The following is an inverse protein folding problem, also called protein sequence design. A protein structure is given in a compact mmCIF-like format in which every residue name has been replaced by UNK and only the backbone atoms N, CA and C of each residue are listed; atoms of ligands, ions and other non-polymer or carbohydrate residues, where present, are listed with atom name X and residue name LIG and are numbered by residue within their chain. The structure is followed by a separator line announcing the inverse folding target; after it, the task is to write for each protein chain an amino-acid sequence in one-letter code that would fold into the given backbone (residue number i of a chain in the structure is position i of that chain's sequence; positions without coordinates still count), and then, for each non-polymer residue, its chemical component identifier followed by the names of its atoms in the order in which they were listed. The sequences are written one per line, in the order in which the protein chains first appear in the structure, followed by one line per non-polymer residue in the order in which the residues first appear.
data_IF_148687238764
#
_entry.id   IF_148687238764
#
_cell.length_a   1.000
_cell.length_b   1.000
_cell.length_c   1.000
_cell.angle_alpha   90.00
_cell.angle_beta   90.00
_cell.angle_gamma   90.00
#
_symmetry.space_group_name_H-M   'P 1'
#
loop_
_entity.id
_entity.type
_entity.pdbx_description
1 polymer ?
#
# COMPACT_ATOMS: atom_id res chain seq x y z
N UNK A 1 -24.14 -4.56 -3.03
CA UNK A 1 -23.18 -4.53 -2.11
C UNK A 1 -21.54 -5.39 -2.67
N UNK A 2 -20.80 -4.46 -2.25
CA UNK A 2 -19.01 -4.67 -2.49
C UNK A 2 -18.77 -6.07 -2.04
N UNK A 3 -17.99 -6.71 -2.84
CA UNK A 3 -17.09 -8.10 -2.81
C UNK A 3 -16.33 -7.28 -1.63
N UNK A 4 -15.95 -8.60 -0.80
CA UNK A 4 -14.72 -8.59 -0.04
C UNK A 4 -13.42 -9.03 -0.64
N UNK A 5 -12.29 -8.01 -0.70
CA UNK A 5 -11.24 -8.56 -1.73
C UNK A 5 -10.27 -9.70 -0.76
N UNK A 6 -11.23 -11.14 -0.67
CA UNK A 6 -10.59 -12.40 -0.28
C UNK A 6 -8.62 -12.72 -0.50
N UNK A 7 -7.53 -12.30 -0.29
CA UNK A 7 -6.54 -13.30 -0.39
C UNK A 7 -6.24 -11.97 -1.29
N UNK A 8 -6.61 -10.86 -2.35
CA UNK A 8 -5.94 -9.72 -2.99
C UNK A 8 -5.75 -8.96 -2.35
N UNK A 9 -4.54 -8.21 -2.08
CA UNK A 9 -3.72 -7.56 -1.49
C UNK A 9 -3.05 -5.86 -2.23
N UNK A 10 -3.54 -5.98 -3.67
CA UNK A 10 -2.73 -4.78 -4.63
C UNK A 10 -3.76 -4.00 -4.69
N UNK A 11 -3.73 -2.40 -3.77
CA UNK A 11 -4.48 -1.91 -4.27
C UNK A 11 -5.37 -1.09 -5.58
N UNK A 12 -4.37 -1.47 -6.16
CA UNK A 12 -5.17 -1.00 -7.87
C UNK A 12 -5.98 -2.15 -8.30
N UNK A 13 -6.00 -3.24 -8.60
CA UNK A 13 -6.95 -4.34 -8.16
C UNK A 13 -7.92 -3.99 -7.31
N UNK A 14 -8.23 -3.82 -6.35
CA UNK A 14 -9.25 -3.97 -5.41
C UNK A 14 -10.09 -2.35 -5.62
N UNK A 15 -9.09 -1.37 -5.89
CA UNK A 15 -9.96 -0.28 -6.41
C UNK A 15 -10.74 -0.49 -7.98
N UNK A 16 -9.86 -1.28 -9.13
CA UNK A 16 -10.34 -1.36 -10.78
C UNK A 16 -11.55 -2.59 -10.45
N UNK A 17 -11.49 -3.37 -9.85
CA UNK A 17 -12.32 -4.92 -10.25
C UNK A 17 -13.31 -4.52 -8.89
N UNK A 18 -13.45 -3.14 -8.37
CA UNK A 18 -14.81 -2.98 -7.52
C UNK A 18 -14.88 -3.51 -6.19
N UNK A 19 -13.88 -3.95 -5.42
CA UNK A 19 -13.72 -4.68 -3.93
C UNK A 19 -14.08 -3.04 -3.20
N UNK A 20 -14.17 -3.93 -2.12
CA UNK A 20 -14.65 -3.07 -0.59
C UNK A 20 -13.33 -2.54 -0.48
N UNK A 21 -12.90 -1.21 -0.32
CA UNK A 21 -11.42 -1.19 0.03
C UNK A 21 -12.29 -0.01 1.63
N UNK A 22 -11.66 0.24 2.73
CA UNK A 22 -11.91 0.74 3.79
C UNK A 22 -10.84 2.00 3.85
N UNK A 23 -11.50 3.40 3.51
CA UNK A 23 -10.61 4.48 2.87
C UNK A 23 -9.41 4.84 4.09
N UNK A 24 -7.99 4.42 4.41
CA UNK A 24 -7.51 4.70 5.42
C UNK A 24 -6.41 5.91 4.76
N UNK A 25 -7.12 6.57 3.57
CA UNK A 25 -5.78 7.68 2.81
C UNK A 25 -6.09 9.11 3.88
N UNK A 26 -6.37 9.28 4.81
CA UNK A 26 -6.38 10.18 5.55
C UNK A 26 -4.96 9.95 6.12
N UNK A 27 -5.11 8.86 6.99
CA UNK A 27 -4.01 8.49 7.82
C UNK A 27 -2.38 8.48 6.95
N UNK A 28 -2.30 8.16 5.62
CA UNK A 28 -1.15 8.05 4.79
C UNK A 28 -0.89 10.09 5.08
N UNK A 29 -2.09 10.71 3.94
CA UNK A 29 -1.94 12.24 4.28
C UNK A 29 -1.20 12.42 5.07
N UNK A 30 -1.22 12.66 6.73
CA UNK A 30 -0.89 12.51 7.98
C UNK A 30 0.63 12.29 7.90
N UNK A 31 0.62 11.31 7.35
CA UNK A 31 2.12 10.22 7.19
C UNK A 31 3.50 11.05 6.38
N UNK A 32 2.56 11.38 4.72
CA UNK A 32 3.40 11.73 4.28
C UNK A 32 4.07 13.26 4.52
N UNK A 33 2.99 14.10 5.04
CA UNK A 33 4.08 15.36 5.78
C UNK A 33 4.75 15.18 7.22
N UNK A 34 4.54 13.86 7.73
CA UNK A 34 5.58 13.82 8.94
C UNK A 34 6.82 14.09 8.41
N UNK A 35 7.83 14.42 9.29
CA UNK A 35 9.06 14.11 9.17
C UNK A 35 9.85 13.14 9.56
N UNK A 36 9.30 12.47 10.71
CA UNK A 36 9.77 10.86 10.93
C UNK A 36 8.49 10.59 11.21
N UNK A 37 8.37 9.59 10.43
CA UNK A 37 6.99 8.23 10.25
C UNK A 37 7.84 6.88 11.13
N UNK A 38 7.11 6.29 12.09
CA UNK A 38 7.56 5.23 12.90
C UNK A 38 5.99 4.40 12.12
N UNK A 39 6.18 3.69 11.50
CA UNK A 39 5.03 2.60 11.37
C UNK A 39 5.43 1.10 12.11
N UNK A 40 4.22 1.20 13.41
CA UNK A 40 4.33 0.26 14.39
C UNK A 40 3.51 -0.74 14.27
N UNK A 41 4.03 -2.04 14.01
CA UNK A 41 3.52 -3.12 13.24
C UNK A 41 1.83 -3.15 13.29
N UNK A 42 0.98 -2.48 11.89
CA UNK A 42 -0.82 -2.22 12.87
C UNK A 42 -1.11 -3.63 12.11
N UNK A 43 -1.85 -4.50 13.70
CA UNK A 43 -2.46 -5.74 13.93
C UNK A 43 -3.25 -5.74 13.06
N UNK A 44 -3.67 -6.52 12.33
CA UNK A 44 -4.75 -7.02 11.04
C UNK A 44 -4.89 -5.52 10.06
N UNK A 45 -3.79 -4.78 9.78
CA UNK A 45 -4.09 -3.66 8.76
C UNK A 45 -3.99 -3.91 7.07
N UNK A 46 -3.17 -4.77 7.14
CA UNK A 46 -3.08 -5.40 5.50
C UNK A 46 -1.46 -5.04 5.57
N UNK A 47 -0.63 -5.34 5.71
CA UNK A 47 0.85 -4.47 5.67
C UNK A 47 0.87 -4.45 4.00
N UNK A 48 0.73 -5.21 3.32
CA UNK A 48 1.25 -5.89 1.62
C UNK A 48 -0.08 -4.62 0.92
N UNK A 49 -1.32 -4.74 1.44
CA UNK A 49 -1.96 -3.31 0.77
C UNK A 49 -1.80 -2.03 0.97
N UNK A 50 -1.31 -1.81 2.29
CA UNK A 50 -0.64 -0.25 2.51
C UNK A 50 0.44 -0.38 1.85
N UNK A 51 1.38 -0.93 1.64
CA UNK A 51 2.75 -0.99 1.10
C UNK A 51 2.20 -0.50 -0.32
N UNK A 52 1.23 -1.58 -1.27
CA UNK A 52 1.12 -1.17 -2.36
C UNK A 52 0.10 0.06 -2.77
N UNK A 53 -0.46 0.64 -1.44
CA UNK A 53 -1.30 1.42 -1.55
C UNK A 53 -0.42 3.06 -1.73
N UNK A 54 1.21 2.82 -0.97
CA UNK A 54 2.13 3.47 -0.67
C UNK A 54 2.66 3.82 -2.11
N UNK A 55 2.84 2.65 -2.81
CA UNK A 55 3.58 2.65 -4.07
C UNK A 55 2.67 2.82 -5.22
N UNK A 56 1.25 3.35 -5.30
CA UNK A 56 0.48 3.55 -6.03
C UNK A 56 0.52 4.74 -6.10
N UNK A 57 0.50 6.02 -4.51
CA UNK A 57 0.64 7.13 -4.38
C UNK A 57 1.90 7.93 -4.81
N UNK A 58 3.03 6.85 -4.82
CA UNK A 58 4.32 7.89 -5.02
C UNK A 58 4.67 7.24 -6.47
N UNK A 59 3.77 6.38 -6.83
CA UNK A 59 4.13 5.99 -8.58
C UNK A 59 3.32 7.47 -9.26
N UNK A 60 2.75 7.94 -8.56
CA UNK A 60 1.61 9.59 -9.22
C UNK A 60 0.24 8.96 -9.88
N UNK A 61 0.15 7.45 -9.46
CA UNK A 61 -1.68 7.37 -9.95
C UNK A 61 -2.48 7.57 -9.80
N UNK A 62 -3.02 8.83 -9.85
CA UNK A 62 -3.82 9.76 -9.19
C UNK A 62 -4.91 9.06 -9.10
N UNK A 63 -5.47 8.51 -10.62
CA UNK A 63 -6.80 8.39 -11.18
C UNK A 63 -7.71 6.79 -10.01
N UNK A 64 -6.67 6.49 -9.70
CA UNK A 64 -7.20 5.06 -8.73
C UNK A 64 -7.31 5.71 -7.40
N UNK A 65 -7.46 7.00 -6.96
CA UNK A 65 -7.71 7.55 -5.75
C UNK A 65 -8.79 8.26 -5.97
N UNK A 66 -9.73 8.23 -6.68
CA UNK A 66 -10.24 9.33 -7.31
C UNK A 66 -11.82 8.81 -5.96
N UNK A 67 -12.52 10.04 -5.14
CA UNK A 67 -13.60 9.37 -4.24
C UNK A 67 -12.82 9.02 -2.81
N UNK A 68 -11.14 8.94 -3.18
CA UNK A 68 -10.59 8.68 -1.57
C UNK A 68 -10.08 9.83 -0.76
N UNK A 69 -9.95 10.05 0.54
CA UNK A 69 -9.40 11.14 1.23
C UNK A 69 -8.46 11.66 0.42
N UNK A 70 -7.45 11.41 0.04
CA UNK A 70 -5.91 11.78 -0.60
C UNK A 70 -6.05 12.41 -1.42
N UNK A 71 -7.01 12.13 -2.28
CA UNK A 71 -7.01 12.88 -3.62
C UNK A 71 -6.82 14.49 -4.22
N UNK A 72 -7.00 14.84 -2.92
CA UNK A 72 -6.72 16.98 -3.28
C UNK A 72 -6.27 16.93 -2.25
N UNK A 73 -5.42 16.18 -1.83
CA UNK A 73 -4.29 16.60 -0.15
C UNK A 73 -3.09 16.19 -0.52
N UNK A 74 -2.67 16.03 -1.62
CA UNK A 74 -0.95 16.42 -2.25
C UNK A 74 -1.13 16.50 -3.45
N UNK A 75 0.47 17.10 -3.73
CA UNK A 75 0.62 17.14 -5.13
C UNK A 75 0.75 15.68 -5.65
N UNK A 76 0.51 15.37 -6.92
CA UNK A 76 0.42 14.02 -7.29
C UNK A 76 2.20 14.19 -8.13
N UNK A 77 3.35 13.40 -7.96
CA UNK A 77 4.63 13.46 -8.34
C UNK A 77 5.31 11.89 -8.01
N UNK A 78 5.64 11.89 -9.46
CA UNK A 78 6.19 10.28 -9.55
C UNK A 78 7.13 10.21 -9.05
N UNK A 79 8.11 9.10 -8.37
CA UNK A 79 9.30 9.26 -7.71
C UNK A 79 9.70 8.00 -8.28
N UNK A 80 10.54 7.04 -8.39
CA UNK A 80 10.99 5.99 -8.24
C UNK A 80 11.06 5.12 -7.18
N UNK A 81 10.74 4.06 -7.50
CA UNK A 81 10.30 3.31 -5.80
C UNK A 81 11.35 1.77 -5.83
N UNK A 82 11.78 1.82 -4.71
CA UNK A 82 12.16 0.64 -4.11
C UNK A 82 11.03 -0.69 -3.69
N UNK A 83 10.77 -1.51 -4.11
CA UNK A 83 10.09 -2.26 -3.18
C UNK A 83 10.51 -3.73 -3.00
N UNK A 84 10.94 -4.10 -1.77
CA UNK A 84 11.60 -5.18 -1.35
C UNK A 84 10.84 -6.03 -0.64
N UNK A 85 10.37 -7.23 -1.24
CA UNK A 85 9.93 -8.18 -1.02
C UNK A 85 10.77 -9.41 -0.26
N UNK A 86 10.86 -10.12 0.76
CA UNK A 86 11.64 -11.17 1.72
C UNK A 86 10.11 -12.19 1.71
N UNK A 87 9.42 -12.81 1.81
CA UNK A 87 8.95 -13.77 1.43
C UNK A 87 9.25 -14.15 0.73
N UNK A 88 9.79 -14.81 0.22
CA UNK A 88 10.60 -15.58 -1.45
C UNK A 88 12.09 -15.92 -0.85
N UNK A 89 12.76 -15.28 0.36
CA UNK A 89 14.09 -15.78 0.72
C UNK A 89 14.00 -17.31 1.39
N UNK A 90 14.59 -18.60 0.87
CA UNK A 90 14.49 -20.04 0.88
C UNK A 90 15.94 -19.57 1.36
N UNK A 91 15.83 -20.51 2.85
CA UNK A 91 17.14 -20.68 3.95
C UNK A 91 17.77 -21.91 3.19
N UNK A 92 18.60 -21.70 2.63
CA UNK A 92 19.42 -23.13 2.22
C UNK A 92 20.09 -23.45 3.75
N UNK A 93 19.73 -24.47 4.34
CA UNK A 93 20.53 -24.76 5.25
C UNK A 93 21.84 -25.90 4.35
N UNK A 94 22.61 -24.63 4.78
CA UNK A 94 24.53 -25.62 3.82
C UNK A 94 24.49 -26.11 4.85
N UNK A 95 24.14 -27.71 5.20
CA UNK A 95 24.73 -28.45 6.14
C UNK A 95 26.07 -28.42 5.74
N UNK A 96 27.03 -28.27 7.03
CA UNK A 96 28.47 -28.47 6.99
C UNK A 96 29.10 -30.03 7.04
N UNK A 97 29.23 -30.73 6.17
CA UNK A 97 29.72 -31.90 6.06
C UNK A 97 30.87 -31.79 6.95
#
# INVERSE_FOLDING_TARGET
MKRLPLGVQTFSEIIQEGYLYVDKTQQIAELIQSKYVFLSRPRRFGKSLLVSTLSEIFSGNQALFQGLYIYDKIEWQSHPIILIDFNSISYSNDQCH
#
